data_IF_785313532191
#
_entry.id   IF_785313532191
#
_cell.length_a   1.000
_cell.length_b   1.000
_cell.length_c   1.000
_cell.angle_alpha   90.00
_cell.angle_beta   90.00
_cell.angle_gamma   90.00
#
_symmetry.space_group_name_H-M   'P 1'
#
loop_
_entity.id
_entity.type
_entity.pdbx_description
1 polymer ?
#
# COMPACT_ATOMS: atom_id res chain seq x y z
N UNK A 1 -37.08 12.23 8.80
CA UNK A 1 -35.36 11.93 8.51
C UNK A 1 -35.10 11.70 7.00
N UNK A 2 -34.88 12.52 6.22
CA UNK A 2 -33.92 12.73 5.48
C UNK A 2 -32.67 11.86 5.06
N UNK A 3 -32.99 10.97 4.56
CA UNK A 3 -31.50 9.95 4.23
C UNK A 3 -30.65 10.27 2.97
N UNK A 4 -30.37 11.69 3.50
CA UNK A 4 -29.39 12.20 2.32
C UNK A 4 -27.89 10.80 2.26
N UNK A 5 -28.28 9.87 1.32
CA UNK A 5 -27.35 8.86 0.30
C UNK A 5 -25.79 9.83 0.15
N UNK A 6 -24.71 9.64 1.18
CA UNK A 6 -23.58 10.34 0.88
C UNK A 6 -22.99 9.13 -0.34
N UNK A 7 -22.90 9.63 -1.35
CA UNK A 7 -22.08 8.99 -2.70
C UNK A 7 -21.02 9.84 -2.71
N UNK A 8 -20.46 10.43 -2.14
CA UNK A 8 -19.02 10.61 -1.90
C UNK A 8 -17.50 9.27 -2.17
N UNK A 9 -16.96 9.62 -3.35
CA UNK A 9 -15.95 8.35 -3.86
C UNK A 9 -14.87 9.09 -2.86
N UNK A 10 -13.99 8.43 -2.07
CA UNK A 10 -13.13 8.85 -1.25
C UNK A 10 -12.11 7.71 -1.56
N UNK A 11 -10.61 7.72 -1.55
CA UNK A 11 -9.72 6.69 -1.86
C UNK A 11 -8.50 7.32 -0.96
N UNK A 12 -7.61 6.08 0.02
CA UNK A 12 -6.50 6.28 0.15
C UNK A 12 -5.71 5.48 -0.19
N UNK A 13 -4.26 5.67 -0.12
CA UNK A 13 -3.14 4.61 -0.35
C UNK A 13 -2.59 4.76 0.84
N UNK A 14 -1.63 3.97 1.20
CA UNK A 14 -0.41 3.56 2.26
C UNK A 14 0.64 2.52 1.70
N UNK A 15 1.96 3.07 1.84
CA UNK A 15 3.13 2.23 1.75
C UNK A 15 4.03 2.29 2.94
N UNK A 16 4.12 1.48 3.56
CA UNK A 16 5.07 1.24 5.03
C UNK A 16 6.40 0.42 4.35
N UNK A 17 7.45 0.84 4.75
CA UNK A 17 8.82 0.51 4.60
C UNK A 17 9.17 -0.59 5.40
N UNK A 18 9.80 -1.39 5.40
CA UNK A 18 9.96 -2.34 6.23
C UNK A 18 9.24 -2.63 7.48
N UNK A 19 7.99 -2.52 7.45
CA UNK A 19 6.62 -2.75 8.15
C UNK A 19 6.67 -4.35 8.78
N UNK A 20 7.53 -5.26 8.25
CA UNK A 20 7.65 -6.65 8.57
C UNK A 20 9.00 -6.72 8.91
N UNK A 21 9.61 -7.07 10.44
CA UNK A 21 11.16 -7.11 11.23
C UNK A 21 11.40 -8.03 10.39
N UNK A 22 10.90 -9.43 10.09
CA UNK A 22 11.56 -10.74 9.85
C UNK A 22 11.83 -10.57 8.40
N UNK A 23 11.06 -9.87 7.56
CA UNK A 23 11.65 -9.65 5.98
C UNK A 23 11.87 -8.62 5.11
N UNK A 24 12.12 -7.34 6.50
CA UNK A 24 12.02 -6.21 5.86
C UNK A 24 11.54 -5.78 4.21
N UNK A 25 10.42 -6.76 4.11
CA UNK A 25 9.71 -6.28 3.24
C UNK A 25 8.73 -4.58 3.66
N UNK A 26 8.35 -4.23 2.46
CA UNK A 26 7.51 -2.88 2.00
C UNK A 26 6.04 -3.37 2.19
N UNK A 27 4.87 -2.99 2.77
CA UNK A 27 3.65 -3.64 2.48
C UNK A 27 3.30 -2.17 1.69
N UNK A 28 2.36 -2.30 0.78
CA UNK A 28 1.49 -1.43 0.51
C UNK A 28 -0.11 -1.85 0.19
N UNK A 29 -1.02 -0.77 0.23
CA UNK A 29 -2.23 -0.78 0.99
C UNK A 29 -3.28 -0.13 -0.21
N UNK A 30 -4.42 -0.17 -0.23
CA UNK A 30 -5.32 0.91 -0.31
C UNK A 30 -6.51 0.21 -0.09
N UNK A 31 -7.82 1.41 0.06
CA UNK A 31 -8.93 1.24 0.34
C UNK A 31 -9.59 2.76 -0.55
N UNK A 32 -10.97 2.21 -0.43
CA UNK A 32 -11.84 3.19 -1.34
C UNK A 32 -13.19 3.03 -0.56
N UNK A 33 -13.74 4.59 -0.70
CA UNK A 33 -15.07 4.20 0.53
C UNK A 33 -16.38 4.90 -0.54
N UNK A 34 -17.31 4.49 -0.49
CA UNK A 34 -18.73 5.37 -0.94
C UNK A 34 -19.07 6.09 0.55
N UNK A 35 -19.51 7.43 0.47
CA UNK A 35 -19.50 8.02 2.14
C UNK A 35 -18.30 7.55 3.09
N UNK A 36 -18.45 7.01 3.40
CA UNK A 36 -18.27 6.16 4.88
C UNK A 36 -17.99 5.04 4.75
N UNK A 37 -18.42 4.06 3.85
CA UNK A 37 -18.58 2.88 3.39
C UNK A 37 -17.55 2.25 2.81
N UNK A 38 -16.68 1.42 3.21
CA UNK A 38 -15.61 0.45 2.18
C UNK A 38 -16.34 -0.15 1.17
N UNK A 39 -16.15 0.21 -0.28
CA UNK A 39 -16.24 -0.91 -1.31
C UNK A 39 -15.14 -1.58 -2.15
N UNK A 40 -14.07 -1.31 -1.42
CA UNK A 40 -12.60 -1.75 -2.30
C UNK A 40 -11.15 -1.58 -1.41
N UNK A 41 -10.60 -2.74 -1.40
CA UNK A 41 -9.65 -2.84 -0.60
C UNK A 41 -8.84 -3.88 -1.19
N UNK A 42 -7.30 -3.74 -0.87
CA UNK A 42 -6.14 -4.57 -1.21
C UNK A 42 -4.92 -4.27 -0.41
N UNK A 43 -4.30 -4.84 -0.03
CA UNK A 43 -2.88 -5.19 0.56
C UNK A 43 -1.96 -6.32 0.22
N UNK A 44 -0.79 -5.38 -0.77
CA UNK A 44 0.21 -6.35 -0.83
C UNK A 44 1.25 -6.15 -0.23
N UNK A 45 2.01 -7.43 0.44
CA UNK A 45 3.06 -7.50 0.66
C UNK A 45 3.91 -7.47 -0.15
N UNK A 46 5.29 -6.90 -0.27
CA UNK A 46 5.80 -6.86 -1.72
C UNK A 46 6.91 -7.96 -1.52
N UNK A 47 7.03 -8.94 -2.52
CA UNK A 47 7.79 -10.15 -2.48
C UNK A 47 9.28 -10.16 -2.58
N UNK A 48 9.49 -8.61 -3.07
CA UNK A 48 11.21 -8.23 -3.59
C UNK A 48 11.70 -7.85 -2.38
N UNK A 49 12.71 -8.48 -2.21
CA UNK A 49 14.44 -8.01 -1.40
C UNK A 49 14.64 -7.02 -2.44
N UNK A 50 14.28 -5.89 -2.15
CA UNK A 50 15.61 -4.26 -2.61
C UNK A 50 16.75 -4.84 -2.42
N UNK A 51 17.69 -5.58 -3.64
CA UNK A 51 18.63 -5.07 -3.86
C UNK A 51 19.33 -4.11 -3.63
N UNK A 52 19.97 -3.65 -2.94
CA UNK A 52 20.28 -2.59 -3.06
C UNK A 52 21.35 -2.15 -3.70
N UNK A 53 21.59 -0.84 -4.49
CA UNK A 53 21.91 -0.48 -6.06
C UNK A 53 23.30 -0.44 -5.66
N UNK A 54 24.43 -1.20 -4.51
CA UNK A 54 25.75 -1.71 -4.22
C UNK A 54 26.22 -3.14 -5.25
N UNK A 55 26.13 -3.58 -6.03
CA UNK A 55 26.85 -4.14 -6.98
C UNK A 55 27.70 -3.51 -7.42
N UNK A 56 29.02 -3.06 -7.09
CA UNK A 56 30.15 -3.23 -7.14
C UNK A 56 30.36 -2.76 -8.90
N UNK A 57 30.82 -2.15 -9.67
CA UNK A 57 32.61 -1.71 -10.11
C UNK A 57 33.36 -2.25 -9.56
N UNK A 58 33.16 -4.18 -10.13
CA UNK A 58 34.71 -4.43 -10.31
C UNK A 58 34.71 -4.57 -12.07
N UNK A 59 35.93 -3.79 -12.17
CA UNK A 59 36.42 -4.15 -14.20
C UNK A 59 37.01 -5.21 -14.25
N UNK A 60 37.56 -5.46 -15.35
CA UNK A 60 37.61 -6.48 -16.30
C UNK A 60 39.30 -7.25 -15.14
#
# INVERSE_FOLDING_TARGET
MSSSADFRVSSYCDSDWAACPDSRKSVTGYIVLLGDSPISWKSKKQETISLPQLKQNTGP
#
